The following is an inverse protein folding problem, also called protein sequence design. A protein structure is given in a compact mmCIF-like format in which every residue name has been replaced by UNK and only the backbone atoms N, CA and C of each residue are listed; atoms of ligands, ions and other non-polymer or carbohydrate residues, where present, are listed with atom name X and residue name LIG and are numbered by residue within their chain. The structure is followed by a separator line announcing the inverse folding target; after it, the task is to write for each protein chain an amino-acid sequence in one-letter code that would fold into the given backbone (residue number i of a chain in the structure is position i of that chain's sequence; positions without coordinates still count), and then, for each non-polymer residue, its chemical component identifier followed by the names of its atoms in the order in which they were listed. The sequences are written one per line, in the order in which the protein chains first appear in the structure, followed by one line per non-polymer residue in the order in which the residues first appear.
data_IF_815956578167
#
_entry.id   IF_815956578167
#
_cell.length_a   1.000
_cell.length_b   1.000
_cell.length_c   1.000
_cell.angle_alpha   90.00
_cell.angle_beta   90.00
_cell.angle_gamma   90.00
#
_symmetry.space_group_name_H-M   'P 1'
#
loop_
_entity.id
_entity.type
_entity.pdbx_description
1 polymer ?
#
# COMPACT_ATOMS: atom_id res chain seq x y z
N UNK A 1 -0.60 -8.72 -15.43
CA UNK A 1 -1.77 -7.96 -15.33
C UNK A 1 -1.70 -7.24 -16.66
N UNK A 2 -1.20 -6.95 -17.79
CA UNK A 2 -1.29 -6.26 -18.99
C UNK A 2 -1.80 -7.66 -19.67
N UNK A 3 -1.31 -8.36 -19.57
CA UNK A 3 -1.79 -10.13 -20.11
C UNK A 3 -3.36 -10.01 -19.74
N UNK A 4 -4.02 -9.37 -18.78
CA UNK A 4 -5.38 -9.85 -18.56
C UNK A 4 -6.17 -8.61 -18.96
N UNK A 5 -5.79 -7.19 -19.74
CA UNK A 5 -6.33 -6.05 -19.84
C UNK A 5 -6.64 -6.43 -22.03
N UNK A 6 -7.89 -6.51 -22.31
CA UNK A 6 -8.13 -6.36 -23.69
C UNK A 6 -7.69 -4.87 -24.16
N UNK A 7 -6.78 -5.04 -25.44
CA UNK A 7 -5.86 -4.20 -26.14
C UNK A 7 -5.01 -3.43 -25.31
N UNK A 8 -3.94 -4.05 -24.66
CA UNK A 8 -3.34 -3.76 -23.35
C UNK A 8 -2.12 -2.38 -24.29
N UNK A 9 -1.93 -2.36 -25.63
CA UNK A 9 -0.73 -1.48 -25.90
C UNK A 9 -0.96 -0.43 -26.20
N UNK A 10 -3.21 0.19 -26.27
CA UNK A 10 -3.39 1.70 -26.05
C UNK A 10 -4.19 1.75 -24.65
N UNK A 11 -4.75 0.90 -24.13
CA UNK A 11 -5.67 0.94 -22.83
C UNK A 11 -4.81 0.94 -21.80
N UNK A 12 -3.58 0.31 -21.46
CA UNK A 12 -2.48 0.45 -20.42
C UNK A 12 -1.92 1.92 -20.00
N UNK A 13 -1.36 2.67 -20.95
CA UNK A 13 -1.16 3.81 -20.81
C UNK A 13 -1.91 4.57 -20.50
N UNK A 14 -3.37 4.66 -21.16
CA UNK A 14 -4.19 5.42 -20.49
C UNK A 14 -4.84 5.33 -19.00
N UNK A 15 -5.02 3.89 -19.03
CA UNK A 15 -5.50 3.75 -17.51
C UNK A 15 -4.68 4.17 -16.18
N UNK A 16 -2.89 3.84 -16.35
CA UNK A 16 -1.88 5.01 -15.99
C UNK A 16 -2.00 6.47 -16.06
N UNK A 17 -2.28 7.05 -16.84
CA UNK A 17 -2.22 8.27 -16.59
C UNK A 17 -4.19 8.83 -16.15
N UNK A 18 -5.19 8.03 -16.56
CA UNK A 18 -6.29 8.04 -16.08
C UNK A 18 -6.14 7.65 -14.13
N UNK A 19 -5.52 7.03 -13.59
CA UNK A 19 -4.79 6.67 -12.02
C UNK A 19 -4.40 7.81 -11.81
N UNK A 20 -3.17 7.91 -12.15
CA UNK A 20 -2.74 9.06 -12.11
C UNK A 20 -3.42 10.55 -11.58
N UNK A 21 -3.97 11.17 -12.32
CA UNK A 21 -4.82 12.14 -12.56
C UNK A 21 -5.98 12.22 -11.68
N UNK A 22 -6.68 11.33 -11.58
CA UNK A 22 -7.63 11.20 -10.33
C UNK A 22 -6.97 11.23 -9.24
N UNK A 23 -5.59 9.81 -8.53
CA UNK A 23 -5.13 10.12 -7.54
C UNK A 23 -4.83 11.62 -7.11
N UNK A 24 -3.90 12.37 -8.31
CA UNK A 24 -3.60 13.37 -7.98
C UNK A 24 -4.68 14.79 -7.62
N UNK A 25 -5.89 14.55 -8.18
CA UNK A 25 -7.03 15.58 -7.87
C UNK A 25 -7.71 15.21 -6.71
N UNK A 26 -7.90 13.97 -6.15
CA UNK A 26 -8.41 13.15 -4.90
C UNK A 26 -7.33 13.75 -3.76
N UNK A 27 -6.11 13.53 -3.78
CA UNK A 27 -5.46 13.39 -2.89
C UNK A 27 -4.99 15.38 -2.66
N UNK A 28 -4.75 16.27 -3.62
CA UNK A 28 -4.69 17.62 -3.64
C UNK A 28 -5.76 17.85 -2.86
N UNK A 29 -7.13 17.98 -3.38
CA UNK A 29 -8.44 18.40 -2.57
C UNK A 29 -8.18 17.77 -0.91
N UNK A 30 -7.80 16.38 -0.82
CA UNK A 30 -7.74 16.17 0.56
C UNK A 30 -6.65 16.95 1.18
N UNK A 31 -5.87 16.69 0.37
CA UNK A 31 -4.28 17.94 1.40
C UNK A 31 -4.68 19.35 1.78
N UNK A 32 -5.40 20.08 1.08
CA UNK A 32 -5.85 20.90 0.92
C UNK A 32 -7.38 21.54 2.24
N UNK A 33 -7.79 20.29 2.42
CA UNK A 33 -8.75 20.41 3.25
C UNK A 33 -8.04 19.96 4.59
N UNK A 34 -6.74 19.20 4.65
CA UNK A 34 -6.51 19.22 5.96
C UNK A 34 -5.58 20.11 6.22
N UNK A 35 -4.91 20.71 5.43
CA UNK A 35 -4.32 21.92 5.80
C UNK A 35 -5.32 22.91 6.38
N UNK A 36 -6.02 23.38 5.88
CA UNK A 36 -7.21 24.45 6.34
C UNK A 36 -7.39 23.97 7.88
N UNK A 37 -7.97 22.38 8.07
CA UNK A 37 -8.60 21.86 9.71
C UNK A 37 -7.36 21.48 10.13
N UNK A 38 -6.06 21.69 10.18
CA UNK A 38 -5.29 21.28 11.10
C UNK A 38 -4.42 22.34 12.42
N UNK A 39 -4.83 23.53 12.22
CA UNK A 39 -4.49 24.13 12.51
C UNK A 39 -3.14 24.36 13.24
N UNK A 40 -2.39 24.14 14.56
CA UNK A 40 -1.42 24.35 15.09
C UNK A 40 -0.24 22.95 14.56
N UNK A 41 0.92 23.12 13.88
CA UNK A 41 1.63 22.10 13.47
C UNK A 41 2.43 22.14 14.93
N UNK A 42 2.36 22.45 15.69
CA UNK A 42 3.38 21.86 16.32
C UNK A 42 2.50 21.57 17.59
N UNK A 43 1.08 21.17 17.41
CA UNK A 43 0.38 20.46 18.43
C UNK A 43 0.25 18.94 18.02
N UNK A 44 0.27 18.98 16.23
CA UNK A 44 0.22 18.11 15.19
C UNK A 44 1.39 16.73 15.27
N UNK A 45 2.46 18.03 15.01
CA UNK A 45 3.96 17.00 15.26
C UNK A 45 4.27 16.41 16.79
N UNK A 46 3.31 16.85 17.98
CA UNK A 46 3.38 16.44 19.45
C UNK A 46 2.41 15.23 19.33
N UNK A 47 2.08 14.79 18.87
CA UNK A 47 0.78 14.12 19.07
C UNK A 47 0.64 12.90 19.49
N UNK A 48 0.94 11.92 20.42
CA UNK A 48 0.89 10.29 21.25
C UNK A 48 0.08 9.93 19.82
N UNK A 49 -0.95 10.56 19.24
CA UNK A 49 -1.80 9.90 18.72
C UNK A 49 -1.88 9.74 17.02
N UNK A 50 -0.61 10.69 16.80
CA UNK A 50 -0.52 10.37 15.28
C UNK A 50 -0.71 11.63 14.46
N UNK A 51 -0.06 12.30 13.52
CA UNK A 51 -0.67 13.68 12.78
C UNK A 51 -2.28 13.46 12.31
N UNK A 52 -2.92 12.57 11.51
CA UNK A 52 -3.75 12.65 10.87
C UNK A 52 -5.26 12.19 12.09
N UNK A 53 -4.87 11.44 12.92
CA UNK A 53 -5.90 11.39 13.81
C UNK A 53 -6.13 12.83 14.72
N UNK A 54 -4.82 13.40 15.06
CA UNK A 54 -5.20 14.93 15.84
C UNK A 54 -5.29 15.72 14.72
N UNK A 55 -5.36 16.01 13.56
CA UNK A 55 -5.66 16.98 12.50
C UNK A 55 -7.37 16.96 12.25
N UNK A 56 -7.55 15.51 12.56
CA UNK A 56 -9.30 14.71 12.43
C UNK A 56 -9.88 15.62 13.89
N UNK A 57 -9.26 15.70 14.85
CA UNK A 57 -9.83 15.81 15.95
C UNK A 57 -10.00 17.52 16.80
N UNK A 58 -8.82 18.21 15.60
CA UNK A 58 -8.79 19.69 15.90
C UNK A 58 -10.00 20.54 15.20
N UNK A 59 -10.60 19.47 13.84
CA UNK A 59 -11.59 20.11 12.33
C UNK A 59 -12.59 19.11 13.74
N UNK A 60 -12.82 18.24 14.47
CA UNK A 60 -14.36 17.63 14.78
C UNK A 60 -14.72 18.45 16.01
N UNK A 61 -13.61 18.83 17.03
CA UNK A 61 -13.70 18.90 18.61
C UNK A 61 -14.40 18.04 19.11
N UNK A 62 -14.60 16.61 18.46
CA UNK A 62 -15.27 15.50 19.16
C UNK A 62 -14.32 14.45 19.01
N UNK A 63 -14.36 13.31 19.97
CA UNK A 63 -13.51 12.50 20.14
C UNK A 63 -14.35 11.18 19.28
N UNK A 64 -15.79 11.11 19.32
CA UNK A 64 -16.26 9.91 18.85
C UNK A 64 -16.46 10.41 16.97
N UNK A 65 -16.45 11.45 16.76
CA UNK A 65 -16.45 12.24 15.22
C UNK A 65 -14.97 11.70 14.93
N UNK A 66 -14.31 12.10 15.17
CA UNK A 66 -12.97 11.75 15.24
C UNK A 66 -12.63 10.59 14.67
N UNK A 67 -13.03 9.53 15.74
CA UNK A 67 -12.89 7.94 15.05
C UNK A 67 -13.57 7.94 14.58
N UNK A 68 -14.95 8.05 13.97
CA UNK A 68 -15.53 7.87 12.59
C UNK A 68 -14.89 8.00 11.56
N UNK A 69 -14.20 9.21 11.12
CA UNK A 69 -13.52 9.51 10.19
C UNK A 69 -12.52 9.27 10.16
N UNK A 70 -12.02 8.42 11.19
CA UNK A 70 -10.58 7.32 10.85
C UNK A 70 -10.92 6.25 10.38
N UNK A 71 -12.04 5.63 10.18
CA UNK A 71 -12.63 4.44 9.55
C UNK A 71 -12.35 4.50 8.17
N UNK A 72 -12.53 5.55 7.73
CA UNK A 72 -12.67 5.32 5.93
C UNK A 72 -10.87 5.20 5.68
N UNK A 73 -9.89 5.93 5.94
CA UNK A 73 -8.67 6.03 5.51
C UNK A 73 -8.25 4.19 5.82
N UNK A 74 -8.47 4.04 7.23
CA UNK A 74 -8.09 2.35 7.51
C UNK A 74 -8.79 1.65 6.53
N UNK A 75 -9.79 1.68 6.34
CA UNK A 75 -10.31 0.53 5.28
C UNK A 75 -9.79 0.57 4.23
N UNK A 76 -9.28 2.00 3.62
CA UNK A 76 -8.37 2.23 2.25
C UNK A 76 -7.32 1.83 2.61
N UNK A 77 -5.99 2.11 3.54
CA UNK A 77 -5.55 0.70 3.59
C UNK A 77 -5.38 -0.31 3.69
N UNK A 78 -6.08 -1.22 4.27
CA UNK A 78 -6.25 -2.89 4.05
C UNK A 78 -6.69 -3.12 2.85
N UNK A 79 -7.73 -2.27 2.37
CA UNK A 79 -8.14 -2.75 0.90
C UNK A 79 -6.75 -2.55 -0.30
N UNK A 80 -5.69 -1.43 0.00
CA UNK A 80 -4.29 -1.28 -0.70
C UNK A 80 -3.60 -2.31 -0.32
N UNK A 81 -3.88 -2.44 0.90
CA UNK A 81 -2.41 -4.17 1.41
C UNK A 81 -2.71 -5.02 0.74
N UNK A 82 -4.40 -5.05 0.32
CA UNK A 82 -4.07 -6.82 0.12
C UNK A 82 -4.40 -6.28 -1.44
N UNK A 83 -4.39 -5.36 -2.06
CA UNK A 83 -4.40 -4.74 -4.01
C UNK A 83 -2.83 -5.61 -4.10
N UNK A 84 -2.15 -4.62 -3.11
CA UNK A 84 -0.78 -4.73 -3.20
C UNK A 84 0.00 -6.10 -3.41
N UNK A 85 -0.45 -7.00 -1.78
CA UNK A 85 0.18 -8.00 -1.77
C UNK A 85 -0.23 -8.96 -2.71
N UNK A 86 -1.06 -8.73 -3.45
CA UNK A 86 -2.28 -10.22 -4.80
C UNK A 86 -0.83 -9.66 -6.01
N UNK A 87 -0.59 -8.41 -6.06
CA UNK A 87 0.03 -7.59 -7.17
C UNK A 87 1.09 -8.45 -7.12
N UNK A 88 1.97 -8.08 -5.82
CA UNK A 88 3.47 -8.46 -6.01
C UNK A 88 3.23 -10.48 -5.76
N UNK A 89 2.54 -11.17 -5.12
CA UNK A 89 2.90 -12.50 -5.57
C UNK A 89 2.47 -12.88 -6.81
N UNK A 90 1.67 -12.60 -7.24
CA UNK A 90 1.66 -12.28 -9.54
C UNK A 90 2.62 -11.81 -9.79
N UNK A 91 3.61 -11.10 -9.84
CA UNK A 91 4.64 -10.80 -10.30
C UNK A 91 5.56 -11.53 -9.95
N UNK A 92 5.75 -12.19 -8.80
CA UNK A 92 6.93 -12.76 -8.39
C UNK A 92 6.21 -14.55 -8.97
N UNK A 93 5.12 -14.93 -9.39
CA UNK A 93 4.81 -16.25 -10.00
C UNK A 93 5.39 -15.80 -11.63
N UNK A 94 4.95 -14.96 -12.22
CA UNK A 94 5.39 -14.63 -13.52
C UNK A 94 6.71 -14.78 -13.72
N UNK A 95 7.37 -13.83 -12.75
CA UNK A 95 9.19 -13.90 -12.82
C UNK A 95 9.52 -15.57 -12.48
N UNK A 96 8.85 -16.21 -11.57
CA UNK A 96 9.59 -17.62 -11.74
C UNK A 96 8.85 -18.48 -12.65
N UNK A 97 7.96 -18.36 -13.50
CA UNK A 97 7.49 -19.03 -14.86
C UNK A 97 8.73 -18.60 -16.24
N UNK A 98 9.28 -17.61 -16.05
CA UNK A 98 10.57 -17.27 -16.79
C UNK A 98 12.17 -17.18 -16.42
N UNK A 99 11.75 -18.77 -15.14
CA UNK A 99 13.17 -19.00 -14.65
C UNK A 99 13.90 -18.27 -14.51
N UNK A 100 13.60 -16.76 -13.56
CA UNK A 100 14.33 -16.03 -13.30
C UNK A 100 14.59 -16.11 -11.61
N UNK A 101 13.82 -17.25 -10.99
CA UNK A 101 14.77 -17.29 -9.11
C UNK A 101 15.19 -19.09 -9.75
N UNK A 102 16.38 -19.24 -8.51
CA UNK A 102 16.66 -20.12 -8.14
C UNK A 102 15.58 -20.56 -7.22
N UNK A 103 15.70 -22.31 -7.83
CA UNK A 103 13.99 -22.73 -7.59
C UNK A 103 12.94 -22.66 -8.04
N UNK A 104 13.07 -22.32 -9.21
CA UNK A 104 11.81 -21.48 -10.63
C UNK A 104 10.39 -22.22 -10.28
N UNK A 105 10.89 -23.54 -10.20
CA UNK A 105 10.01 -24.96 -10.73
C UNK A 105 9.18 -25.37 -9.52
N UNK A 106 9.65 -24.65 -8.11
CA UNK A 106 8.74 -24.62 -7.06
C UNK A 106 7.87 -23.82 -6.88
N UNK A 107 8.31 -22.66 -7.19
CA UNK A 107 7.43 -21.50 -7.26
C UNK A 107 6.80 -21.09 -8.03
N UNK A 108 6.94 -21.63 -9.62
CA UNK A 108 6.12 -20.84 -10.65
C UNK A 108 4.45 -22.61 -10.75
N UNK A 109 4.45 -23.38 -9.28
CA UNK A 109 3.84 -24.49 -9.14
C UNK A 109 2.21 -23.53 -8.90
N UNK A 110 1.35 -23.28 -9.23
CA UNK A 110 0.06 -23.42 -9.29
C UNK A 110 -0.89 -24.39 -8.63
N UNK A 111 -1.57 -23.99 -6.85
CA UNK A 111 -2.21 -24.68 -6.35
C UNK A 111 -3.27 -25.47 -6.88
N UNK A 112 -3.75 -26.43 -7.05
CA UNK A 112 -4.59 -27.15 -8.12
C UNK A 112 -6.54 -26.60 -7.50
N UNK A 113 -5.97 -26.46 -5.97
CA UNK A 113 -7.79 -26.64 -5.64
C UNK A 113 -8.13 -24.66 -5.53
N UNK A 114 -6.83 -24.43 -4.80
CA UNK A 114 -7.25 -22.53 -4.68
C UNK A 114 -6.90 -22.36 -6.19
N UNK A 115 -6.08 -22.49 -7.00
CA UNK A 115 -5.70 -21.73 -8.12
C UNK A 115 -4.90 -21.01 -8.35
N UNK A 116 -4.19 -20.33 -6.69
CA UNK A 116 -3.34 -19.56 -6.23
C UNK A 116 -1.93 -20.00 -6.28
N UNK A 117 -0.90 -18.89 -6.52
CA UNK A 117 0.66 -20.03 -6.17
C UNK A 117 0.86 -19.29 -4.80
N UNK A 118 0.54 -20.34 -4.20
CA UNK A 118 0.75 -20.46 -2.67
C UNK A 118 2.87 -20.42 -2.29
N UNK A 119 3.31 -20.95 -3.12
CA UNK A 119 4.65 -20.99 -3.05
C UNK A 119 5.62 -19.39 -2.85
N UNK A 120 5.20 -18.83 -3.50
CA UNK A 120 5.17 -17.22 -4.46
C UNK A 120 4.80 -16.25 -3.28
N UNK A 121 3.37 -16.52 -2.65
CA UNK A 121 2.73 -15.62 -1.77
C UNK A 121 3.79 -15.94 -0.22
N UNK A 122 4.40 -17.48 -0.15
CA UNK A 122 5.02 -17.13 1.55
C UNK A 122 6.22 -16.52 1.13
N UNK A 123 6.47 -17.09 -0.03
CA UNK A 123 7.75 -16.45 -0.24
C UNK A 123 7.71 -14.72 -0.19
N UNK A 124 6.74 -14.10 -0.64
CA UNK A 124 6.46 -12.45 -0.69
C UNK A 124 6.08 -11.98 0.74
N UNK A 125 5.44 -13.03 1.83
CA UNK A 125 5.30 -12.75 2.99
C UNK A 125 6.29 -12.79 3.86
N UNK A 126 7.17 -13.69 3.56
CA UNK A 126 8.40 -13.99 4.29
C UNK A 126 9.38 -12.76 4.22
N UNK A 127 9.37 -12.06 2.88
CA UNK A 127 10.12 -10.98 2.81
C UNK A 127 9.73 -9.86 3.50
N UNK A 128 8.35 -9.95 2.65
CA UNK A 128 7.88 -8.79 3.93
C UNK A 128 8.00 -8.54 5.51
N UNK A 129 7.97 -9.53 6.42
CA UNK A 129 7.88 -10.41 7.91
C UNK A 129 9.04 -9.72 8.07
N UNK A 130 10.55 -9.98 7.43
CA UNK A 130 11.97 -9.79 7.21
C UNK A 130 12.27 -8.55 7.31
N UNK A 131 11.96 -7.54 6.65
CA UNK A 131 11.84 -6.26 6.01
C UNK A 131 11.16 -5.35 7.26
N UNK A 132 9.83 -5.61 8.05
CA UNK A 132 9.01 -5.82 9.08
C UNK A 132 10.10 -6.01 10.46
N UNK A 133 10.69 -6.76 10.54
CA UNK A 133 11.92 -7.51 12.10
C UNK A 133 12.84 -5.84 12.11
N UNK A 134 12.96 -5.32 10.83
CA UNK A 134 14.24 -4.45 10.64
C UNK A 134 13.81 -3.52 11.11
N UNK A 135 12.31 -3.06 11.71
CA UNK A 135 11.62 -2.00 12.19
C UNK A 135 11.69 -2.27 13.93
N UNK A 136 11.85 -3.25 14.18
CA UNK A 136 12.02 -3.63 15.86
C UNK A 136 13.32 -3.17 16.01
N UNK A 137 14.14 -3.60 15.38
CA UNK A 137 15.81 -3.56 15.63
C UNK A 137 16.25 -2.20 15.15
N UNK A 138 15.73 -1.49 14.51
CA UNK A 138 16.51 -0.34 13.80
C UNK A 138 15.54 0.54 12.89
N UNK A 139 14.90 1.78 13.23
CA UNK A 139 13.65 2.72 12.83
C UNK A 139 14.73 3.26 11.60
N UNK A 140 16.05 3.63 12.22
CA UNK A 140 16.92 4.48 10.97
C UNK A 140 17.50 3.57 10.27
N UNK A 141 17.56 2.23 10.05
CA UNK A 141 17.72 1.42 9.06
C UNK A 141 17.07 1.19 8.16
N UNK A 142 15.61 1.19 8.40
CA UNK A 142 14.52 1.35 7.45
C UNK A 142 14.22 2.52 6.95
N UNK A 143 14.56 3.25 7.59
CA UNK A 143 14.41 4.83 6.53
C UNK A 143 15.37 4.64 5.71
N UNK A 144 16.68 4.55 5.81
CA UNK A 144 17.47 4.37 4.79
C UNK A 144 17.22 3.63 3.76
N UNK A 145 16.43 2.23 4.18
CA UNK A 145 15.98 1.40 2.83
C UNK A 145 14.89 2.00 2.01
N UNK A 146 14.17 3.11 2.79
CA UNK A 146 13.07 3.53 1.76
C UNK A 146 13.34 5.10 0.81
N UNK A 147 14.63 5.44 1.31
CA UNK A 147 14.81 6.58 0.98
C UNK A 147 15.81 6.25 -0.18
N UNK A 148 16.43 5.30 -0.19
CA UNK A 148 17.12 4.67 -1.03
C UNK A 148 16.51 4.37 -2.77
#
# INVERSE_FOLDING_TARGET
MVEEIPNAKVKAPRIIIDAVAIGLFTGFIFLVCMLFAGGDVNNIISSKYGPLLQILYTATNSQAGSICLLIFPIVCLVNATISIQTTATRMTWAFSRDRGLPASKVFAKVHPTLKLPFNALVLTTVLITVFGLILIGSSSALSAIVSA
#
